data_IF_800768263570
#
_entry.id   IF_800768263570
#
_cell.length_a   1.000
_cell.length_b   1.000
_cell.length_c   1.000
_cell.angle_alpha   90.00
_cell.angle_beta   90.00
_cell.angle_gamma   90.00
#
_symmetry.space_group_name_H-M   'P 1'
#
loop_
_entity.id
_entity.type
_entity.pdbx_description
1 polymer ?
#
# COMPACT_ATOMS: atom_id res chain seq x y z
N UNK A 1 -11.22 4.29 64.17
CA UNK A 1 -11.46 2.83 63.56
C UNK A 1 -10.92 2.95 62.39
N UNK A 2 -9.73 2.40 62.00
CA UNK A 2 -9.09 2.23 60.95
C UNK A 2 -9.21 2.22 59.76
N UNK A 3 -8.48 3.37 58.85
CA UNK A 3 -8.51 3.45 57.29
C UNK A 3 -7.11 1.91 57.35
N UNK A 4 -7.72 0.82 57.10
CA UNK A 4 -6.46 -0.13 56.07
C UNK A 4 -6.22 0.53 54.96
N UNK A 5 -4.81 1.32 55.07
CA UNK A 5 -3.93 1.20 53.86
C UNK A 5 -3.65 -0.14 53.19
N UNK A 6 -4.51 -0.68 52.05
CA UNK A 6 -4.12 -1.44 50.71
C UNK A 6 -2.86 -1.45 50.15
N UNK A 7 -1.87 -1.58 51.33
CA UNK A 7 -0.66 -2.22 50.07
C UNK A 7 -0.45 -3.04 48.85
N UNK A 8 -0.39 -1.87 47.87
CA UNK A 8 -0.66 -2.27 46.37
C UNK A 8 1.09 -2.18 46.08
N UNK A 9 1.35 -3.50 45.69
CA UNK A 9 3.14 -3.70 45.90
C UNK A 9 3.36 -2.98 44.49
N UNK A 10 4.28 -2.01 44.50
CA UNK A 10 5.26 -1.30 43.54
C UNK A 10 5.89 -2.23 42.21
N UNK A 11 4.80 -2.75 41.40
CA UNK A 11 5.89 -3.82 40.52
C UNK A 11 6.90 -2.64 39.49
N UNK A 12 8.44 -2.97 40.28
CA UNK A 12 9.14 -2.26 39.86
C UNK A 12 9.36 -3.00 38.18
N UNK A 13 9.22 -2.17 37.50
CA UNK A 13 9.49 -2.65 36.14
C UNK A 13 11.24 -2.75 35.60
N UNK A 14 11.40 -3.69 35.63
CA UNK A 14 13.08 -3.67 35.16
C UNK A 14 13.03 -3.18 33.83
N UNK A 15 13.94 -2.16 33.82
CA UNK A 15 14.50 -1.31 32.51
C UNK A 15 15.00 -2.22 31.48
N UNK A 16 13.95 -3.02 30.85
CA UNK A 16 14.87 -3.59 29.33
C UNK A 16 15.36 -2.93 28.73
N UNK A 17 16.79 -2.70 28.95
CA UNK A 17 17.01 -1.27 27.29
C UNK A 17 16.71 -1.67 26.49
N UNK A 18 16.38 -0.52 25.56
CA UNK A 18 15.37 -1.07 24.12
C UNK A 18 16.70 -1.70 23.49
N UNK A 19 15.86 -3.05 23.11
CA UNK A 19 16.39 -4.18 22.10
C UNK A 19 16.46 -3.27 20.83
N UNK A 20 17.54 -2.74 20.35
CA UNK A 20 17.91 -2.28 18.95
C UNK A 20 17.32 -3.68 18.23
N UNK A 21 16.16 -3.21 17.22
CA UNK A 21 16.10 -3.85 15.97
C UNK A 21 17.19 -4.32 16.02
N UNK A 22 17.69 -5.26 15.73
CA UNK A 22 18.91 -6.05 14.99
C UNK A 22 18.09 -6.76 13.66
N UNK A 23 18.19 -5.46 12.81
CA UNK A 23 17.79 -5.50 11.48
C UNK A 23 18.74 -7.30 10.90
N UNK A 24 18.21 -8.35 10.75
CA UNK A 24 19.58 -9.17 9.98
C UNK A 24 20.12 -8.61 9.08
N UNK A 25 21.12 -8.32 9.46
CA UNK A 25 22.01 -7.45 8.58
C UNK A 25 22.16 -8.62 6.95
N UNK A 26 20.82 -8.19 5.82
CA UNK A 26 20.90 -8.65 4.83
C UNK A 26 22.36 -7.92 4.27
N UNK A 27 22.84 -9.00 4.04
CA UNK A 27 24.68 -8.71 3.30
C UNK A 27 24.47 -7.72 1.88
N UNK A 28 24.49 -6.70 2.04
CA UNK A 28 24.41 -5.77 0.79
C UNK A 28 25.40 -5.62 0.66
N UNK A 29 26.21 -6.81 0.24
CA UNK A 29 27.20 -6.81 -1.01
C UNK A 29 26.59 -7.14 -2.61
N UNK A 30 25.73 -5.56 -2.60
CA UNK A 30 25.39 -6.17 -4.24
C UNK A 30 25.09 -4.10 -4.74
N UNK A 31 25.78 -3.06 -3.72
CA UNK A 31 26.87 -1.68 -4.23
C UNK A 31 27.44 -2.22 -5.19
N UNK A 32 27.07 -1.61 -6.75
CA UNK A 32 28.27 -1.92 -7.98
C UNK A 32 29.27 -1.26 -7.20
N UNK A 33 30.20 -2.02 -6.52
CA UNK A 33 31.64 -1.28 -6.31
C UNK A 33 32.11 -0.96 -7.81
N UNK A 34 32.21 0.38 -8.27
CA UNK A 34 32.71 1.00 -9.75
C UNK A 34 34.02 0.14 -9.89
N UNK A 35 33.79 -0.69 -10.53
CA UNK A 35 35.08 -1.37 -10.99
C UNK A 35 36.06 -0.34 -11.31
N UNK A 36 37.34 -0.04 -11.05
CA UNK A 36 38.85 0.68 -11.66
C UNK A 36 39.41 0.19 -12.65
N UNK A 37 38.89 -1.14 -13.01
CA UNK A 37 39.92 -1.67 -14.83
C UNK A 37 39.53 -1.22 -15.63
N UNK A 38 40.56 -1.31 -16.56
CA UNK A 38 40.62 -0.52 -18.03
C UNK A 38 39.03 -1.14 -18.57
N UNK A 39 38.75 -2.62 -18.84
CA UNK A 39 37.28 -2.68 -19.39
C UNK A 39 36.32 -2.26 -18.76
N UNK A 40 36.01 -1.87 -17.41
CA UNK A 40 35.26 -1.10 -16.60
C UNK A 40 34.63 0.58 -17.28
N UNK A 41 36.08 1.04 -17.62
CA UNK A 41 36.35 2.30 -18.28
C UNK A 41 35.00 2.43 -19.61
N UNK A 42 35.32 1.45 -19.85
CA UNK A 42 34.97 1.87 -21.13
C UNK A 42 33.46 1.74 -21.40
N UNK A 43 32.72 2.76 -22.83
CA UNK A 43 31.78 2.80 -22.78
C UNK A 43 30.63 1.56 -22.90
N UNK A 44 29.54 1.44 -22.09
CA UNK A 44 28.61 0.25 -22.26
C UNK A 44 28.45 -0.37 -23.18
N UNK A 45 28.42 0.02 -24.72
CA UNK A 45 28.26 -0.41 -25.43
C UNK A 45 29.63 -1.12 -26.01
N UNK A 46 30.28 -0.83 -25.73
CA UNK A 46 31.81 -2.06 -26.08
C UNK A 46 31.86 -3.32 -24.92
N UNK A 47 31.69 -2.71 -23.62
CA UNK A 47 31.65 -3.73 -22.90
C UNK A 47 30.46 -4.64 -22.74
N UNK A 48 29.48 -4.56 -23.56
CA UNK A 48 28.18 -5.17 -24.13
C UNK A 48 28.76 -6.50 -24.88
N UNK A 49 29.44 -5.48 -26.16
CA UNK A 49 30.03 -6.48 -27.50
C UNK A 49 31.03 -7.31 -27.09
N UNK A 50 31.81 -7.15 -25.48
CA UNK A 50 32.90 -8.13 -24.95
C UNK A 50 32.02 -9.02 -24.31
N UNK A 51 31.11 -9.06 -23.56
CA UNK A 51 30.22 -9.78 -23.23
C UNK A 51 29.49 -10.72 -24.13
N UNK A 52 29.03 -9.92 -24.74
CA UNK A 52 28.30 -11.18 -26.15
C UNK A 52 29.32 -12.53 -26.77
N UNK A 53 30.64 -11.71 -27.74
CA UNK A 53 31.83 -12.23 -27.68
C UNK A 53 32.54 -13.20 -26.52
N UNK A 54 32.16 -13.01 -25.46
CA UNK A 54 32.33 -14.21 -24.24
C UNK A 54 31.53 -14.60 -24.10
N UNK A 55 30.18 -14.77 -23.66
CA UNK A 55 29.10 -15.49 -24.38
C UNK A 55 29.50 -16.70 -25.55
N UNK A 56 29.26 -16.10 -26.69
CA UNK A 56 29.73 -16.94 -28.07
C UNK A 56 30.89 -17.95 -27.72
N UNK A 57 31.39 -17.48 -26.91
CA UNK A 57 32.75 -18.95 -26.47
C UNK A 57 34.38 -18.13 -27.35
N UNK A 58 34.33 -17.29 -27.91
CA UNK A 58 35.31 -16.34 -28.74
C UNK A 58 36.74 -16.32 -27.44
N UNK A 59 37.70 -17.09 -28.41
CA UNK A 59 38.95 -17.08 -27.69
C UNK A 59 39.37 -15.74 -27.42
N UNK A 60 40.32 -15.23 -25.94
CA UNK A 60 40.98 -14.26 -25.51
C UNK A 60 41.41 -12.92 -26.45
N UNK A 61 42.19 -13.87 -27.25
CA UNK A 61 43.17 -13.14 -28.42
C UNK A 61 42.50 -12.59 -29.32
N UNK A 62 41.05 -12.61 -30.49
CA UNK A 62 40.79 -12.43 -30.93
C UNK A 62 39.76 -10.98 -30.15
N UNK A 63 39.23 -11.62 -28.69
CA UNK A 63 38.71 -9.98 -28.87
C UNK A 63 40.03 -8.78 -27.97
N UNK A 64 40.74 -9.16 -27.71
CA UNK A 64 41.71 -8.19 -27.60
C UNK A 64 42.72 -7.67 -29.01
N UNK A 65 42.82 -8.48 -29.89
CA UNK A 65 43.06 -7.88 -31.19
C UNK A 65 41.74 -6.76 -31.57
N UNK A 66 40.64 -6.76 -31.36
CA UNK A 66 39.37 -6.06 -32.00
C UNK A 66 39.27 -4.73 -30.82
N UNK A 67 39.32 -5.00 -29.61
CA UNK A 67 39.41 -4.49 -28.34
C UNK A 67 40.38 -3.10 -28.66
N UNK A 68 41.23 -3.71 -29.46
CA UNK A 68 42.58 -2.56 -29.00
C UNK A 68 42.75 -1.97 -30.56
N UNK A 69 42.04 -2.66 -32.11
CA UNK A 69 41.90 -1.61 -32.70
C UNK A 69 40.84 -0.79 -33.17
N UNK A 70 39.81 -0.67 -31.86
CA UNK A 70 39.01 0.67 -31.97
C UNK A 70 39.45 1.82 -31.48
N UNK A 71 39.50 2.88 -32.16
CA UNK A 71 39.74 3.85 -31.80
C UNK A 71 39.26 4.82 -30.66
N UNK A 72 37.84 4.78 -30.52
CA UNK A 72 37.49 4.84 -29.04
C UNK A 72 38.08 4.63 -28.00
N UNK A 73 38.40 2.89 -28.02
CA UNK A 73 39.07 2.30 -26.92
C UNK A 73 40.43 2.69 -26.75
N UNK A 74 40.92 3.29 -27.52
CA UNK A 74 42.77 3.68 -27.57
C UNK A 74 42.87 5.08 -27.02
N UNK A 75 41.76 6.16 -27.56
CA UNK A 75 41.66 7.31 -26.92
C UNK A 75 41.35 7.35 -24.81
N UNK A 76 40.33 6.49 -24.62
CA UNK A 76 39.79 6.05 -22.90
C UNK A 76 41.67 5.21 -22.52
N UNK A 77 42.06 4.83 -23.46
CA UNK A 77 43.37 3.75 -22.60
C UNK A 77 44.63 5.30 -22.79
N UNK A 78 44.50 6.02 -23.72
CA UNK A 78 45.70 6.98 -23.82
C UNK A 78 45.36 7.93 -22.68
N UNK A 79 43.88 8.62 -21.98
CA UNK A 79 43.84 9.22 -21.60
C UNK A 79 43.60 9.24 -20.08
N UNK A 80 43.46 7.53 -19.96
CA UNK A 80 43.11 7.01 -18.30
C UNK A 80 44.09 6.17 -17.88
N UNK A 81 44.86 5.88 -18.86
CA UNK A 81 45.83 4.50 -18.34
C UNK A 81 47.15 4.57 -19.25
N UNK A 82 47.66 5.77 -19.94
CA UNK A 82 48.91 6.38 -20.06
C UNK A 82 49.23 5.11 -21.24
N UNK A 83 48.11 4.87 -22.18
CA UNK A 83 48.39 4.59 -23.99
C UNK A 83 48.62 2.53 -24.15
N UNK A 84 48.63 2.24 -22.61
CA UNK A 84 49.25 0.57 -22.64
C UNK A 84 47.77 0.26 -22.74
N UNK A 85 48.06 -0.81 -23.98
CA UNK A 85 46.69 -1.96 -24.32
C UNK A 85 46.45 -2.55 -23.35
N UNK A 86 45.01 -2.49 -23.85
CA UNK A 86 44.10 -3.69 -22.91
C UNK A 86 45.07 -5.62 -23.11
N UNK A 87 45.41 -5.57 -22.05
CA UNK A 87 45.85 -7.21 -22.13
C UNK A 87 45.32 -8.28 -21.72
N UNK A 88 45.61 -9.37 -21.98
CA UNK A 88 44.96 -10.22 -21.50
C UNK A 88 44.73 -10.50 -19.80
N UNK A 89 45.54 -10.56 -19.38
CA UNK A 89 45.16 -9.63 -17.30
C UNK A 89 43.91 -8.98 -17.54
N UNK A 90 44.16 -8.05 -17.95
CA UNK A 90 42.44 -7.36 -17.79
C UNK A 90 41.29 -7.95 -18.28
N UNK A 91 41.11 -8.86 -19.46
CA UNK A 91 40.72 -9.60 -19.34
C UNK A 91 39.85 -11.21 -18.59
N UNK A 92 40.58 -11.26 -18.57
CA UNK A 92 40.74 -12.46 -16.97
C UNK A 92 39.97 -12.08 -16.28
N UNK A 93 40.83 -10.44 -15.74
CA UNK A 93 39.50 -9.48 -14.32
C UNK A 93 38.52 -9.40 -15.16
N UNK A 94 38.07 -9.24 -15.89
CA UNK A 94 36.78 -8.79 -16.62
C UNK A 94 35.81 -10.02 -16.39
N UNK A 95 36.09 -11.07 -17.45
CA UNK A 95 36.07 -12.63 -17.03
C UNK A 95 35.46 -12.58 -15.17
N UNK A 96 36.05 -12.52 -14.59
CA UNK A 96 36.11 -13.32 -13.14
C UNK A 96 35.31 -12.12 -12.06
N UNK A 97 35.08 -10.89 -12.94
CA UNK A 97 33.54 -10.38 -12.24
C UNK A 97 33.15 -9.53 -13.44
N UNK A 98 33.05 -8.62 -13.84
CA UNK A 98 32.37 -7.82 -14.84
C UNK A 98 31.41 -8.75 -15.85
N UNK A 99 31.86 -9.63 -16.05
CA UNK A 99 31.00 -10.55 -17.12
C UNK A 99 30.21 -12.11 -16.65
N UNK A 100 30.74 -11.92 -15.09
CA UNK A 100 29.38 -12.78 -13.82
C UNK A 100 28.43 -11.87 -13.65
N UNK A 101 28.44 -10.78 -13.36
CA UNK A 101 27.47 -9.16 -13.47
C UNK A 101 26.92 -9.91 -14.36
N UNK A 102 27.48 -9.50 -15.39
CA UNK A 102 26.42 -9.28 -16.46
C UNK A 102 25.87 -10.56 -16.90
N UNK A 103 26.11 -11.85 -16.50
CA UNK A 103 25.60 -13.11 -16.31
C UNK A 103 24.51 -13.14 -15.54
N UNK A 104 24.81 -12.80 -14.40
CA UNK A 104 23.51 -12.44 -13.44
C UNK A 104 22.42 -11.61 -13.90
N UNK A 105 22.97 -10.28 -14.51
CA UNK A 105 21.65 -9.62 -14.82
C UNK A 105 21.19 -10.22 -16.33
N UNK A 106 21.68 -10.75 -17.07
CA UNK A 106 21.34 -11.77 -18.52
C UNK A 106 20.01 -12.34 -17.76
N UNK A 107 20.60 -13.54 -16.59
CA UNK A 107 19.77 -14.53 -15.93
C UNK A 107 18.49 -14.07 -15.28
N UNK A 108 18.22 -12.59 -15.02
CA UNK A 108 17.55 -12.12 -14.66
C UNK A 108 16.56 -11.60 -15.59
N UNK A 109 16.87 -11.10 -16.34
CA UNK A 109 16.38 -10.50 -17.81
C UNK A 109 15.61 -11.46 -18.61
N UNK A 110 16.26 -12.95 -18.85
CA UNK A 110 15.65 -13.85 -19.13
C UNK A 110 14.56 -14.72 -18.46
N UNK A 111 15.03 -14.61 -17.38
CA UNK A 111 13.65 -15.16 -15.98
C UNK A 111 12.55 -13.96 -16.67
N UNK A 112 12.70 -12.83 -16.38
CA UNK A 112 11.38 -11.88 -16.87
C UNK A 112 10.86 -11.95 -18.33
N UNK A 113 12.31 -12.15 -19.39
CA UNK A 113 11.27 -12.58 -20.59
C UNK A 113 10.46 -14.09 -20.33
N UNK A 114 11.21 -15.05 -20.01
CA UNK A 114 10.61 -16.17 -19.69
C UNK A 114 9.02 -16.24 -19.04
N UNK A 115 9.21 -15.16 -18.28
CA UNK A 115 7.61 -15.00 -17.31
C UNK A 115 6.59 -14.43 -18.27
N UNK A 116 7.32 -13.35 -19.20
CA UNK A 116 6.55 -13.06 -19.89
C UNK A 116 5.94 -13.69 -21.18
N UNK A 117 6.35 -14.63 -21.53
CA UNK A 117 6.08 -15.75 -23.06
C UNK A 117 5.52 -16.71 -21.91
N UNK A 118 5.60 -17.36 -21.17
CA UNK A 118 5.00 -18.24 -20.19
C UNK A 118 3.58 -18.01 -19.88
N UNK A 119 2.97 -16.42 -19.40
CA UNK A 119 2.07 -16.40 -18.68
C UNK A 119 1.07 -15.31 -19.58
N UNK A 120 1.55 -15.27 -20.74
CA UNK A 120 0.74 -14.42 -21.52
C UNK A 120 0.36 -12.87 -20.86
N UNK A 121 1.05 -11.92 -20.85
CA UNK A 121 1.18 -10.62 -19.84
C UNK A 121 0.01 -9.65 -20.16
N UNK A 122 -0.39 -9.88 -21.36
CA UNK A 122 -1.50 -9.00 -22.28
C UNK A 122 -2.59 -7.93 -21.37
N UNK A 123 -2.38 -8.08 -19.71
CA UNK A 123 -3.43 -7.47 -19.39
C UNK A 123 -2.62 -6.38 -18.29
N UNK A 124 -3.10 -5.31 -17.67
CA UNK A 124 -2.93 -4.14 -17.31
C UNK A 124 -2.46 -4.18 -15.34
N UNK A 125 -2.85 -5.15 -15.14
CA UNK A 125 -3.06 -5.41 -13.40
C UNK A 125 -1.78 -6.18 -13.15
N UNK A 126 -0.70 -5.07 -13.06
CA UNK A 126 0.73 -5.85 -12.59
C UNK A 126 1.11 -6.34 -11.32
N UNK A 127 0.52 -5.31 -10.47
CA UNK A 127 1.42 -5.50 -9.27
C UNK A 127 0.39 -6.50 -8.54
N UNK A 128 -0.76 -7.15 -8.85
CA UNK A 128 -1.08 -8.27 -7.75
C UNK A 128 -0.77 -9.89 -8.59
N UNK A 129 -0.86 -9.82 -10.13
CA UNK A 129 -0.42 -10.73 -11.03
C UNK A 129 0.92 -11.29 -10.76
N UNK A 130 1.78 -10.11 -10.17
CA UNK A 130 3.52 -10.14 -10.70
C UNK A 130 3.73 -11.07 -9.19
N UNK A 131 3.09 -10.80 -7.95
CA UNK A 131 3.53 -11.59 -6.88
C UNK A 131 2.65 -12.91 -6.69
N UNK A 132 1.87 -13.13 -7.68
CA UNK A 132 1.00 -14.48 -7.86
C UNK A 132 2.37 -15.36 -8.77
N UNK A 133 2.88 -14.87 -9.99
CA UNK A 133 4.14 -15.48 -10.86
C UNK A 133 4.95 -15.82 -10.22
N UNK A 134 5.50 -14.52 -9.31
CA UNK A 134 6.55 -14.84 -7.85
C UNK A 134 6.45 -16.33 -8.10
N UNK A 135 5.31 -16.07 -6.65
CA UNK A 135 4.83 -17.21 -5.96
C UNK A 135 4.97 -18.88 -6.89
N UNK A 136 4.30 -18.64 -8.20
CA UNK A 136 4.10 -20.10 -9.00
C UNK A 136 5.51 -20.16 -9.34
N UNK A 137 6.67 -19.46 -9.46
CA UNK A 137 7.93 -19.64 -9.95
C UNK A 137 8.49 -20.73 -8.60
N UNK A 138 8.57 -19.58 -7.51
CA UNK A 138 8.88 -20.21 -6.46
C UNK A 138 8.63 -21.66 -6.20
N UNK A 139 7.03 -22.29 -6.25
CA UNK A 139 6.88 -23.57 -6.09
C UNK A 139 7.40 -24.06 -7.17
N UNK A 140 7.76 -23.92 -8.53
CA UNK A 140 8.06 -24.79 -9.49
C UNK A 140 9.59 -24.51 -8.97
N UNK A 141 10.60 -24.15 -8.60
CA UNK A 141 11.66 -24.07 -7.44
C UNK A 141 11.70 -25.24 -6.65
N UNK A 142 10.57 -24.64 -5.39
CA UNK A 142 10.52 -25.90 -4.44
C UNK A 142 10.71 -27.00 -4.88
N UNK A 143 9.50 -27.59 -5.78
CA UNK A 143 9.23 -28.67 -6.34
C UNK A 143 10.46 -29.27 -7.31
N UNK A 144 10.93 -28.97 -7.65
CA UNK A 144 12.16 -29.01 -8.38
C UNK A 144 13.57 -29.34 -7.14
N UNK A 145 14.10 -28.53 -6.01
CA UNK A 145 14.68 -28.98 -5.37
C UNK A 145 14.39 -30.15 -4.26
N UNK A 146 13.35 -29.92 -4.56
CA UNK A 146 12.32 -31.16 -2.97
C UNK A 146 12.46 -32.60 -4.26
N UNK A 147 12.67 -33.08 -5.35
CA UNK A 147 13.19 -33.99 -5.98
C UNK A 147 14.36 -34.55 -5.92
N UNK A 148 15.04 -33.65 -6.00
CA UNK A 148 16.68 -33.57 -5.89
C UNK A 148 16.84 -34.23 -4.09
N UNK A 149 16.29 -33.07 -3.09
CA UNK A 149 16.76 -33.08 -2.07
C UNK A 149 16.05 -34.71 -1.35
N UNK A 150 14.91 -34.95 -1.80
CA UNK A 150 14.52 -36.01 -1.41
C UNK A 150 14.16 -37.50 -2.30
N UNK A 151 15.15 -37.23 -3.05
CA UNK A 151 16.04 -38.25 -3.49
C UNK A 151 16.03 -39.74 -2.62
N UNK A 152 16.13 -40.84 -3.00
CA UNK A 152 16.27 -41.79 -2.10
C UNK A 152 18.00 -42.33 -1.87
N UNK A 153 19.05 -41.79 -3.02
CA UNK A 153 20.29 -41.85 -2.48
C UNK A 153 20.62 -40.17 -1.98
N UNK A 154 19.77 -39.30 -1.54
CA UNK A 154 20.22 -38.81 -1.03
C UNK A 154 20.69 -38.65 0.82
N UNK A 155 21.75 -37.76 1.12
CA UNK A 155 21.79 -37.55 2.34
C UNK A 155 20.56 -37.04 3.77
N UNK A 156 20.13 -38.14 4.51
CA UNK A 156 19.28 -37.42 5.33
C UNK A 156 19.36 -36.38 5.84
N UNK A 157 20.91 -35.49 5.97
CA UNK A 157 20.69 -34.27 6.64
C UNK A 157 20.44 -33.14 5.47
N UNK A 158 20.37 -33.66 4.42
CA UNK A 158 20.28 -32.31 3.34
C UNK A 158 18.76 -32.59 3.18
N UNK A 159 18.25 -33.49 3.60
CA UNK A 159 16.58 -33.38 3.60
C UNK A 159 16.02 -33.02 4.54
N UNK A 160 17.11 -32.91 5.38
CA UNK A 160 16.33 -32.12 6.65
C UNK A 160 16.17 -30.29 6.75
N UNK A 161 17.49 -30.42 6.29
CA UNK A 161 17.79 -28.99 6.07
C UNK A 161 17.25 -27.95 5.12
N UNK A 162 16.60 -29.07 3.93
CA UNK A 162 15.61 -28.54 3.03
C UNK A 162 14.25 -28.42 3.61
N UNK A 163 13.39 -29.04 4.50
CA UNK A 163 12.45 -29.63 4.67
C UNK A 163 12.32 -27.64 5.59
N UNK A 164 13.55 -27.69 6.80
CA UNK A 164 13.74 -26.33 7.55
C UNK A 164 13.59 -25.23 6.79
N UNK A 165 14.71 -25.13 5.44
CA UNK A 165 13.99 -24.21 4.59
C UNK A 165 12.59 -23.88 4.13
N UNK A 166 12.62 -25.05 3.83
CA UNK A 166 11.16 -24.67 3.26
C UNK A 166 10.08 -24.38 4.03
N UNK A 167 9.89 -24.79 5.11
CA UNK A 167 8.56 -24.49 6.54
C UNK A 167 8.94 -22.52 6.95
N UNK A 168 10.30 -22.31 6.94
CA UNK A 168 10.73 -21.26 6.97
C UNK A 168 9.92 -20.13 6.11
N UNK A 169 10.24 -20.25 5.06
CA UNK A 169 9.95 -19.87 3.40
C UNK A 169 8.39 -19.47 3.33
N UNK A 170 7.63 -21.03 3.26
CA UNK A 170 6.51 -20.70 3.72
C UNK A 170 5.54 -19.64 4.98
N UNK A 171 6.33 -19.77 5.75
CA UNK A 171 6.06 -19.03 7.17
C UNK A 171 5.95 -17.67 6.90
N UNK A 172 7.24 -17.51 6.36
CA UNK A 172 7.79 -16.13 5.79
C UNK A 172 6.59 -15.25 5.09
N UNK A 173 5.91 -15.91 3.34
CA UNK A 173 4.94 -15.85 2.69
C UNK A 173 3.42 -15.70 3.40
N UNK A 174 3.23 -16.54 4.45
CA UNK A 174 2.24 -16.54 5.15
C UNK A 174 1.86 -15.29 6.19
N UNK A 175 3.13 -14.26 7.00
CA UNK A 175 3.35 -13.54 7.28
C UNK A 175 2.43 -12.21 6.75
N UNK A 176 2.30 -11.77 5.56
CA UNK A 176 1.92 -10.84 5.28
C UNK A 176 -0.08 -11.09 5.29
N UNK A 177 -0.17 -12.31 4.76
CA UNK A 177 -1.64 -12.58 4.70
C UNK A 177 -2.50 -12.81 6.15
N UNK A 178 -1.39 -12.89 7.15
CA UNK A 178 -2.38 -13.04 8.65
C UNK A 178 -2.33 -11.91 9.23
N UNK A 179 -1.29 -10.53 8.69
CA UNK A 179 -1.23 -9.83 9.33
C UNK A 179 -2.79 -8.85 8.19
N UNK A 180 -2.46 -9.27 7.28
CA UNK A 180 -3.91 -8.37 6.61
C UNK A 180 -4.94 -8.91 7.19
N UNK A 181 -5.28 -10.20 7.36
CA UNK A 181 -6.34 -10.47 8.45
C UNK A 181 -6.66 -9.87 9.77
N UNK A 182 -5.52 -9.67 10.33
CA UNK A 182 -5.48 -8.57 11.30
C UNK A 182 -6.41 -7.59 11.18
N UNK A 183 -5.41 -7.00 10.61
CA UNK A 183 -5.87 -5.54 9.75
C UNK A 183 -7.72 -5.24 9.90
N UNK A 184 -7.93 -6.43 8.97
CA UNK A 184 -9.54 -6.42 8.50
C UNK A 184 -10.36 -6.80 9.93
N UNK A 185 -10.05 -7.50 10.38
CA UNK A 185 -10.91 -7.21 12.23
C UNK A 185 -10.08 -6.11 12.80
N UNK A 186 -9.41 -5.66 12.98
CA UNK A 186 -9.33 -4.17 13.69
C UNK A 186 -9.99 -3.11 12.87
N UNK A 187 -9.93 -2.75 11.57
CA UNK A 187 -11.64 -2.55 10.81
C UNK A 187 -12.42 -2.81 11.12
N UNK A 188 -13.11 -3.80 10.82
CA UNK A 188 -14.64 -4.30 11.64
C UNK A 188 -14.61 -3.38 13.14
N UNK A 189 -13.92 -4.05 14.36
CA UNK A 189 -13.73 -3.61 15.39
C UNK A 189 -14.36 -1.72 15.31
N UNK A 190 -13.68 -0.95 14.81
CA UNK A 190 -13.59 0.45 14.57
C UNK A 190 -14.64 0.44 14.27
N UNK A 191 -15.50 0.13 13.45
CA UNK A 191 -16.43 0.14 12.30
C UNK A 191 -17.45 0.06 13.17
N UNK A 192 -18.13 -0.97 14.07
CA UNK A 192 -18.67 -1.15 15.00
C UNK A 192 -18.79 -0.29 16.08
N UNK A 193 -17.57 0.09 16.36
CA UNK A 193 -17.61 0.88 17.56
C UNK A 193 -18.39 2.35 17.35
N UNK A 194 -18.07 3.09 15.98
CA UNK A 194 -18.34 3.85 15.08
C UNK A 194 -19.59 3.45 15.30
N UNK A 195 -20.06 3.08 14.88
CA UNK A 195 -22.06 2.47 14.58
C UNK A 195 -22.43 2.59 15.97
N UNK A 196 -21.44 2.07 17.18
CA UNK A 196 -22.30 2.32 18.66
C UNK A 196 -22.65 3.70 19.04
N UNK A 197 -21.52 4.72 18.97
CA UNK A 197 -21.65 5.96 19.05
C UNK A 197 -22.26 6.64 18.38
N UNK A 198 -22.56 6.27 17.26
CA UNK A 198 -23.39 7.17 16.09
C UNK A 198 -24.75 7.30 17.32
N UNK A 199 -25.26 5.61 17.20
CA UNK A 199 -26.59 5.52 17.96
C UNK A 199 -26.84 6.01 19.02
N UNK A 200 -25.73 5.81 20.57
CA UNK A 200 -25.23 6.47 21.83
C UNK A 200 -26.07 7.99 21.38
N UNK A 201 -25.14 8.49 20.64
CA UNK A 201 -25.77 10.01 20.11
C UNK A 201 -27.14 10.02 19.91
N UNK A 202 -27.49 9.85 18.46
CA UNK A 202 -28.75 9.52 18.54
C UNK A 202 -30.04 9.24 19.64
N UNK A 203 -29.22 8.45 20.17
CA UNK A 203 -30.46 8.09 21.78
C UNK A 203 -30.59 9.83 22.65
N UNK A 204 -28.88 9.78 23.12
CA UNK A 204 -29.19 11.33 23.64
C UNK A 204 -29.60 11.88 23.09
N UNK A 205 -29.37 12.94 21.82
CA UNK A 205 -30.58 13.61 20.80
C UNK A 205 -31.58 13.31 21.03
N UNK A 206 -32.17 12.38 20.60
CA UNK A 206 -33.63 12.13 21.22
C UNK A 206 -33.83 11.97 22.54
N UNK A 207 -33.07 11.77 23.71
CA UNK A 207 -33.63 12.04 25.18
C UNK A 207 -33.36 13.74 25.50
N UNK A 208 -32.93 14.39 24.82
CA UNK A 208 -32.35 15.85 25.60
C UNK A 208 -33.76 16.81 24.31
N UNK A 209 -33.97 16.31 23.20
CA UNK A 209 -35.35 16.62 22.90
C UNK A 209 -36.74 16.48 23.31
N UNK A 210 -36.86 15.08 23.44
CA UNK A 210 -38.33 14.71 24.68
C UNK A 210 -37.67 15.87 25.92
N UNK A 211 -36.55 16.15 26.36
CA UNK A 211 -36.68 16.93 27.69
C UNK A 211 -37.46 18.34 26.98
N UNK A 212 -36.64 18.56 26.28
CA UNK A 212 -36.92 19.83 25.51
C UNK A 212 -38.21 20.10 25.57
N UNK A 213 -39.05 19.66 24.84
CA UNK A 213 -40.37 19.56 24.13
C UNK A 213 -41.32 19.31 25.69
N UNK A 214 -40.80 18.62 26.72
CA UNK A 214 -41.58 18.47 28.01
C UNK A 214 -41.83 19.92 28.60
N UNK A 215 -40.59 20.43 28.63
CA UNK A 215 -40.03 21.72 28.99
C UNK A 215 -40.88 23.01 29.09
N UNK A 216 -40.87 22.92 26.87
CA UNK A 216 -41.61 23.67 26.33
C UNK A 216 -43.18 23.72 27.07
N UNK A 217 -43.86 22.52 27.26
CA UNK A 217 -45.40 22.07 28.11
C UNK A 217 -45.33 22.93 29.10
N UNK A 218 -44.50 23.86 29.91
CA UNK A 218 -44.89 24.12 30.94
C UNK A 218 -45.45 25.45 30.46
N UNK A 219 -46.85 25.57 31.62
CA UNK A 219 -47.38 26.50 31.59
C UNK A 219 -46.91 28.48 31.42
N UNK A 220 -45.38 28.41 32.18
CA UNK A 220 -44.48 29.60 32.56
C UNK A 220 -43.92 29.65 31.22
N UNK A 221 -43.80 28.80 30.70
CA UNK A 221 -42.91 28.62 29.22
C UNK A 221 -43.51 28.85 27.78
N UNK A 222 -45.09 28.73 28.11
CA UNK A 222 -45.68 28.24 27.12
C UNK A 222 -46.16 30.00 26.90
N UNK A 223 -46.63 30.61 27.86
CA UNK A 223 -47.02 32.14 27.94
C UNK A 223 -45.51 33.19 27.43
N UNK A 224 -44.92 32.66 27.46
CA UNK A 224 -43.18 33.07 27.10
C UNK A 224 -42.62 33.23 25.66
N UNK A 225 -43.33 31.36 25.32
CA UNK A 225 -43.02 31.28 23.84
C UNK A 225 -44.32 31.46 22.68
N UNK A 226 -45.30 31.75 23.33
CA UNK A 226 -46.89 32.63 22.29
C UNK A 226 -47.05 33.89 23.14
N UNK A 227 -46.17 34.95 23.48
CA UNK A 227 -46.73 35.75 23.90
C UNK A 227 -48.06 36.49 23.68
N UNK A 228 -49.14 36.95 24.50
CA UNK A 228 -50.39 37.27 23.79
C UNK A 228 -50.12 38.48 23.13
N UNK A 229 -50.56 37.89 21.75
CA UNK A 229 -50.55 39.33 20.71
C UNK A 229 -50.42 40.52 20.98
N UNK A 230 -49.36 41.35 21.39
CA UNK A 230 -49.13 42.58 20.93
C UNK A 230 -49.79 43.19 19.12
N UNK A 231 -50.88 43.17 19.34
CA UNK A 231 -51.80 43.80 18.21
C UNK A 231 -50.73 43.10 16.49
N UNK A 232 -50.99 42.41 16.34
CA UNK A 232 -50.27 41.86 15.17
C UNK A 232 -50.98 42.60 14.43
N UNK A 233 -50.45 42.99 12.85
CA UNK A 233 -51.29 44.09 11.72
C UNK A 233 -52.75 43.48 11.65
N UNK A 234 -53.70 44.20 12.45
CA UNK A 234 -55.27 44.03 11.80
C UNK A 234 -55.39 43.60 10.56
N UNK A 235 -56.13 42.36 10.36
CA UNK A 235 -56.74 42.06 8.60
C UNK A 235 -56.84 43.40 8.00
N UNK A 236 -57.70 44.33 8.52
CA UNK A 236 -57.84 45.86 7.91
C UNK A 236 -56.67 46.41 7.67
N UNK A 237 -55.34 46.27 8.06
CA UNK A 237 -54.01 47.05 7.91
C UNK A 237 -53.65 45.94 6.78
N UNK A 238 -53.34 44.58 7.28
CA UNK A 238 -53.03 43.60 6.16
C UNK A 238 -53.75 43.96 5.05
N UNK A 239 -55.15 43.86 4.73
CA UNK A 239 -55.64 44.07 3.24
C UNK A 239 -55.18 45.52 2.57
N UNK A 240 -55.13 46.65 3.44
CA UNK A 240 -54.75 48.03 2.82
C UNK A 240 -53.32 48.10 2.47
N UNK A 241 -52.18 47.02 3.10
CA UNK A 241 -51.09 46.92 2.18
C UNK A 241 -51.17 45.72 1.14
N UNK A 242 -51.65 45.06 0.96
CA UNK A 242 -52.45 43.89 -0.56
C UNK A 242 -53.04 45.24 -1.14
N UNK A 243 -53.77 45.80 -0.99
CA UNK A 243 -54.35 46.97 -1.64
C UNK A 243 -53.16 47.91 -2.55
N UNK A 244 -52.42 48.16 -1.67
CA UNK A 244 -51.99 49.38 -2.14
C UNK A 244 -50.38 49.21 -2.89
N UNK A 245 -50.10 47.83 -2.75
CA UNK A 245 -48.97 47.12 -3.15
C UNK A 245 -48.76 46.41 -4.60
N UNK A 246 -50.21 46.20 -4.48
CA UNK A 246 -51.29 45.27 -5.96
C UNK A 246 -50.91 43.71 -5.41
N UNK A 247 -50.24 43.15 -4.27
CA UNK A 247 -49.80 42.34 -4.43
C UNK A 247 -50.13 40.89 -4.54
N UNK A 248 -51.75 41.06 -4.88
CA UNK A 248 -52.67 40.18 -5.12
C UNK A 248 -53.40 40.50 -6.82
N UNK A 249 -54.06 40.41 -7.33
CA UNK A 249 -55.27 40.66 -8.18
C UNK A 249 -56.36 40.61 -7.41
N UNK A 250 -57.31 41.49 -7.43
CA UNK A 250 -58.79 41.50 -7.29
C UNK A 250 -59.49 40.52 -7.17
N UNK A 251 -59.58 39.30 -7.89
CA UNK A 251 -60.12 38.56 -7.92
C UNK A 251 -59.74 36.58 -7.02
N UNK A 252 -58.94 36.66 -6.66
CA UNK A 252 -57.94 35.42 -5.99
C UNK A 252 -58.79 35.03 -4.67
N UNK A 253 -59.39 36.36 -4.10
CA UNK A 253 -60.24 35.69 -2.22
C UNK A 253 -60.85 34.77 -2.46
N UNK A 254 -61.49 34.54 -3.13
CA UNK A 254 -62.37 33.60 -3.69
C UNK A 254 -61.86 31.70 -3.27
N UNK A 255 -60.65 32.14 -3.99
CA UNK A 255 -59.99 30.40 -4.37
C UNK A 255 -59.39 30.12 -2.92
N UNK A 256 -58.88 30.77 -1.98
CA UNK A 256 -58.16 30.46 -1.04
C UNK A 256 -58.86 29.96 0.48
N UNK A 257 -60.42 30.87 0.44
CA UNK A 257 -61.38 29.94 1.56
C UNK A 257 -61.32 28.66 1.50
N UNK A 258 -61.44 28.29 -0.12
CA UNK A 258 -61.53 26.63 0.07
C UNK A 258 -60.69 25.91 0.44
N UNK A 259 -59.80 26.12 0.38
CA UNK A 259 -58.13 25.53 0.70
C UNK A 259 -57.60 25.05 2.72
N UNK A 260 -58.56 25.74 3.33
CA UNK A 260 -58.05 25.59 4.64
C UNK A 260 -59.50 24.62 5.47
N UNK A 261 -60.20 24.25 4.98
CA UNK A 261 -61.57 23.55 5.08
C UNK A 261 -61.34 21.52 5.02
N UNK A 262 -59.87 21.07 3.60
CA UNK A 262 -59.15 20.12 3.77
C UNK A 262 -58.54 19.45 4.46
N UNK A 263 -58.69 18.69 5.32
CA UNK A 263 -57.88 17.97 6.40
C UNK A 263 -56.87 17.47 5.35
N UNK A 264 -55.29 17.71 5.34
CA UNK A 264 -54.51 17.04 4.78
C UNK A 264 -54.09 16.13 5.30
N UNK A 265 -55.06 14.69 4.57
CA UNK A 265 -54.23 13.04 5.19
C UNK A 265 -52.78 12.61 4.55
N UNK A 266 -52.25 13.21 5.74
CA UNK A 266 -50.59 12.53 5.67
C UNK A 266 -50.79 11.10 5.51
N UNK A 267 -50.71 10.14 4.79
CA UNK A 267 -50.67 8.68 4.77
C UNK A 267 -49.03 8.91 4.74
N UNK A 268 -48.45 8.33 5.76
CA UNK A 268 -47.22 7.59 5.72
C UNK A 268 -46.89 6.26 5.39
N UNK A 269 -45.67 6.43 4.16
CA UNK A 269 -45.24 5.20 3.35
C UNK A 269 -44.53 4.41 4.47
N UNK A 270 -45.38 3.63 5.20
CA UNK A 270 -44.01 2.32 5.71
C UNK A 270 -43.46 1.63 4.76
N UNK A 271 -42.42 1.58 4.54
CA UNK A 271 -41.10 0.92 4.05
C UNK A 271 -41.49 -0.55 4.73
#
# INVERSE_FOLDING_TARGET
>A
MNNKSSDIPEFQNPSIPPAEPTIPEFQHSNIPVARLGKIARLPHAIREQINLRLQNGESGQPILNWLNSLPEVRSIVESEFGGQPVSHSNLTRWRQGGYRDWLVSQSAHDLVIGLHDRLSLDQPDLSGQFAAKLAHLATIHYAASAQNALSPDAKPADALQFLRQLSADISRLHRPELHAQRLDIERQHLELERQWLALEQEHSRKKTDAEFWAWTKRADIQEKLHPKDQGGFTDETRQRIEDEFHLFPKNRRKYMRKKCDTPAQFTRKKS
#
